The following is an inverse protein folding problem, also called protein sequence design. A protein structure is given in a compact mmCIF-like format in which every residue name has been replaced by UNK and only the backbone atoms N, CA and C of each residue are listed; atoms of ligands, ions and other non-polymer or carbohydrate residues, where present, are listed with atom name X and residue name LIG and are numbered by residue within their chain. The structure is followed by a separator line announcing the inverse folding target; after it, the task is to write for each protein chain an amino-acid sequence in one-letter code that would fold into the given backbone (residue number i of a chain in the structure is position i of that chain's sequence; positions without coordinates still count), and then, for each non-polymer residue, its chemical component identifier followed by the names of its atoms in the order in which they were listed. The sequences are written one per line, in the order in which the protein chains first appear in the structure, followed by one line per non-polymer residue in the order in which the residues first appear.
data_IF_794951743548
#
_entry.id   IF_794951743548
#
_cell.length_a   1.000
_cell.length_b   1.000
_cell.length_c   1.000
_cell.angle_alpha   90.00
_cell.angle_beta   90.00
_cell.angle_gamma   90.00
#
_symmetry.space_group_name_H-M   'P 1'
#
loop_
_entity.id
_entity.type
_entity.pdbx_description
1 polymer ?
#
# COMPACT_ATOMS: atom_id res chain seq x y z
N UNK A 1 -19.54 -5.79 -3.01
CA UNK A 1 -18.41 -4.95 -2.19
C UNK A 1 -17.04 -5.97 -2.21
N UNK A 2 -16.87 -6.97 -2.18
CA UNK A 2 -15.50 -7.92 -2.42
C UNK A 2 -14.37 -7.32 -3.35
N UNK A 3 -14.65 -7.06 -4.58
CA UNK A 3 -13.99 -6.32 -5.58
C UNK A 3 -13.42 -5.23 -5.07
N UNK A 4 -14.14 -4.26 -4.58
CA UNK A 4 -13.32 -3.02 -4.00
C UNK A 4 -12.76 -3.12 -2.51
N UNK A 5 -12.93 -4.13 -1.61
CA UNK A 5 -12.09 -4.31 -0.53
C UNK A 5 -10.82 -5.08 -1.18
N UNK A 6 -10.79 -5.76 -1.82
CA UNK A 6 -9.69 -6.66 -2.61
C UNK A 6 -8.47 -5.24 -2.88
N UNK A 7 -9.03 -4.37 -3.90
CA UNK A 7 -8.58 -3.39 -4.43
C UNK A 7 -7.82 -2.03 -3.10
N UNK A 8 -9.00 -2.17 -2.12
CA UNK A 8 -8.72 -1.49 -0.96
C UNK A 8 -7.46 -1.39 0.03
N UNK A 9 -7.25 -3.25 -0.14
CA UNK A 9 -6.09 -3.83 0.29
C UNK A 9 -4.93 -3.52 -0.16
N UNK A 10 -4.88 -3.90 -1.80
CA UNK A 10 -3.81 -3.89 -2.14
C UNK A 10 -3.44 -2.19 -2.54
N UNK A 11 -4.39 -1.26 -2.22
CA UNK A 11 -3.66 0.35 -2.42
C UNK A 11 -3.76 0.59 -1.40
N UNK A 12 -3.71 0.16 0.02
CA UNK A 12 -3.03 0.45 1.18
C UNK A 12 -2.05 -0.24 1.26
N UNK A 13 -1.92 -1.24 0.94
CA UNK A 13 -0.17 -2.33 0.67
C UNK A 13 0.77 -1.60 -0.11
N UNK A 14 -0.07 -1.15 -1.04
CA UNK A 14 1.22 0.12 -1.98
C UNK A 14 1.59 1.36 -1.96
N UNK A 15 0.29 1.98 -1.21
CA UNK A 15 0.45 3.47 -0.40
C UNK A 15 2.22 3.39 0.57
N UNK A 16 1.49 2.38 1.12
CA UNK A 16 3.04 1.52 2.17
C UNK A 16 4.44 1.57 2.47
N UNK A 17 4.07 0.83 0.90
CA UNK A 17 5.31 0.79 0.65
C UNK A 17 6.36 1.25 -0.40
N UNK A 18 5.31 2.49 -1.17
CA UNK A 18 5.66 3.03 -2.42
C UNK A 18 6.83 4.26 -1.65
N UNK A 19 6.83 4.88 -0.73
CA UNK A 19 8.03 5.64 -0.03
C UNK A 19 9.11 4.91 0.09
N UNK A 20 8.97 3.65 0.70
CA UNK A 20 10.08 2.78 1.34
C UNK A 20 11.20 1.97 0.13
N UNK A 21 10.48 1.73 -1.18
CA UNK A 21 11.02 1.32 -2.20
C UNK A 21 10.66 2.16 -3.55
N UNK A 22 11.58 2.31 -4.42
CA UNK A 22 11.37 2.70 -5.57
C UNK A 22 11.20 1.57 -6.92
N UNK A 23 10.69 1.49 -8.05
CA UNK A 23 10.84 0.62 -8.60
C UNK A 23 11.19 1.41 -9.42
N UNK A 24 12.93 0.98 -9.78
CA UNK A 24 13.96 1.88 -11.07
C UNK A 24 13.80 0.41 -12.11
N UNK A 25 13.49 1.24 -13.15
CA UNK A 25 13.67 0.62 -14.34
C UNK A 25 14.90 0.74 -14.99
N UNK A 26 15.73 -0.18 -15.19
CA UNK A 26 17.14 -0.08 -15.97
C UNK A 26 16.67 -1.54 -17.17
N UNK A 27 17.81 -0.79 -18.16
CA UNK A 27 17.08 -0.87 -19.83
C UNK A 27 16.27 -2.55 -19.72
N UNK A 28 16.52 -3.76 -18.75
CA UNK A 28 16.38 -4.53 -19.02
C UNK A 28 16.23 -5.36 -17.46
N UNK A 29 15.57 -4.95 -16.58
CA UNK A 29 15.56 -5.31 -15.32
C UNK A 29 14.51 -4.19 -14.53
N UNK A 30 13.06 -4.88 -13.71
CA UNK A 30 12.77 -4.01 -13.17
C UNK A 30 12.85 -4.07 -11.32
N UNK A 31 14.21 -3.44 -11.17
CA UNK A 31 14.47 -3.23 -9.71
C UNK A 31 14.10 -3.00 -8.55
N UNK A 32 13.66 -3.85 -7.23
CA UNK A 32 12.65 -3.02 -6.20
C UNK A 32 13.93 -2.19 -5.49
N UNK A 33 14.45 -1.19 -5.59
CA UNK A 33 15.57 -0.09 -4.40
C UNK A 33 14.68 0.11 -3.39
N UNK A 34 15.64 -0.19 -2.10
CA UNK A 34 15.02 1.01 -1.57
C UNK A 34 15.56 2.55 -1.34
N UNK A 35 14.75 3.19 -1.07
CA UNK A 35 15.41 4.38 -1.57
C UNK A 35 16.40 5.45 -0.63
N UNK A 36 17.23 5.61 -1.24
CA UNK A 36 18.51 6.09 -0.35
C UNK A 36 18.04 7.40 0.04
N UNK A 37 17.09 8.38 -0.26
CA UNK A 37 16.77 9.39 0.13
C UNK A 37 15.32 9.75 1.04
N UNK A 38 15.05 8.04 1.26
CA UNK A 38 13.97 7.97 2.28
C UNK A 38 13.72 8.62 3.72
N UNK A 39 13.51 9.99 4.12
CA UNK A 39 13.66 10.53 5.01
C UNK A 39 11.83 10.66 6.04
N UNK A 40 12.01 9.83 7.22
CA UNK A 40 10.91 9.64 7.71
C UNK A 40 10.14 10.97 8.20
N UNK A 41 9.88 11.58 7.32
CA UNK A 41 9.00 12.97 7.85
C UNK A 41 7.23 12.45 8.52
N UNK A 42 6.75 13.87 8.54
CA UNK A 42 5.43 13.71 9.10
C UNK A 42 4.75 13.30 8.13
N UNK A 43 4.80 13.59 6.43
CA UNK A 43 3.98 12.81 5.48
C UNK A 43 4.25 11.36 5.20
N UNK A 44 5.09 11.24 5.72
CA UNK A 44 5.28 9.52 5.58
C UNK A 44 4.46 8.61 6.47
N UNK A 45 4.23 9.49 7.85
CA UNK A 45 3.35 9.16 8.91
C UNK A 45 2.07 8.82 9.20
N UNK A 46 1.71 10.29 8.13
CA UNK A 46 0.37 9.77 7.45
C UNK A 46 -0.27 8.61 6.63
N UNK A 47 1.00 8.53 5.74
CA UNK A 47 0.72 7.92 4.41
C UNK A 47 0.86 6.48 5.15
N UNK A 48 1.44 6.07 5.78
CA UNK A 48 1.67 4.69 6.57
C UNK A 48 0.16 4.56 7.35
N UNK A 49 -0.10 5.18 7.92
CA UNK A 49 -1.88 5.95 9.19
C UNK A 49 -2.81 5.03 7.84
N UNK A 50 -2.48 6.02 6.86
CA UNK A 50 -3.80 5.98 5.89
C UNK A 50 -3.29 4.64 5.17
N UNK A 51 -2.20 3.75 4.72
CA UNK A 51 -2.24 2.77 3.95
C UNK A 51 -2.89 1.42 4.65
N UNK A 52 -2.32 2.00 6.37
CA UNK A 52 -3.43 0.95 7.31
C UNK A 52 -4.90 1.12 7.68
N UNK A 53 -5.58 1.87 7.38
CA UNK A 53 -6.90 2.30 7.32
C UNK A 53 -7.45 1.70 6.48
N UNK A 54 -6.71 1.52 5.00
CA UNK A 54 -7.19 1.21 3.93
C UNK A 54 -7.00 -0.06 3.50
N UNK A 55 -6.41 -0.96 4.24
CA UNK A 55 -5.84 -1.97 4.35
C UNK A 55 -7.26 -2.96 5.54
N UNK A 56 -7.52 -2.18 6.66
CA UNK A 56 -8.72 -2.27 7.56
C UNK A 56 -10.10 -2.00 7.22
N UNK A 57 -10.02 -1.37 6.29
CA UNK A 57 -11.78 -1.04 5.81
C UNK A 57 -11.67 -2.17 4.58
N UNK A 58 -10.79 -2.32 3.82
CA UNK A 58 -10.59 -3.35 2.84
C UNK A 58 -10.96 -4.73 3.53
N UNK A 59 -10.28 -5.38 4.62
CA UNK A 59 -10.72 -6.81 5.25
C UNK A 59 -11.78 -6.34 5.80
N UNK A 60 -12.05 -5.54 6.39
CA UNK A 60 -14.15 -5.44 7.00
C UNK A 60 -14.97 -5.69 5.41
N UNK A 61 -14.61 -5.22 4.37
CA UNK A 61 -15.43 -5.04 3.04
C UNK A 61 -15.72 -6.75 2.86
N UNK A 62 -14.33 -7.22 2.66
CA UNK A 62 -13.95 -8.64 2.50
C UNK A 62 -15.14 -9.92 2.99
N UNK A 63 -15.06 -9.30 4.52
CA UNK A 63 -15.21 -10.50 5.63
C UNK A 63 -16.79 -10.17 5.97
N UNK A 64 -17.13 -8.65 5.18
CA UNK A 64 -18.48 -8.72 5.43
C UNK A 64 -19.37 -9.60 4.02
N UNK A 65 -18.51 -9.18 2.78
CA UNK A 65 -19.22 -10.42 1.68
C UNK A 65 -18.79 -11.70 1.94
N UNK A 66 -18.04 -12.28 2.48
CA UNK A 66 -18.04 -13.33 3.23
C UNK A 66 -19.16 -14.08 4.31
N UNK A 67 -19.82 -13.27 5.25
CA UNK A 67 -20.77 -13.27 6.24
C UNK A 67 -21.79 -13.37 6.36
N UNK A 68 -22.09 -12.38 4.91
CA UNK A 68 -23.53 -11.60 4.70
C UNK A 68 -23.84 -11.92 2.93
#
# INVERSE_FOLDING_TARGET
MLVKGIIFIILGIYVTISDKYKLKTNETEKEIIKNEDFEKDRLYKYKVIVGIFAIVIGVFSVLNYILY
#
